data_IF_641274151599
#
_entry.id   IF_641274151599
#
_cell.length_a   1.000
_cell.length_b   1.000
_cell.length_c   1.000
_cell.angle_alpha   90.00
_cell.angle_beta   90.00
_cell.angle_gamma   90.00
#
_symmetry.space_group_name_H-M   'P 1'
#
loop_
_entity.id
_entity.type
_entity.pdbx_description
1 polymer ?
#
# COMPACT_ATOMS: atom_id res chain seq x y z
N UNK A 1 1.05 6.31 25.26
CA UNK A 1 1.76 7.14 24.05
C UNK A 1 1.80 5.92 23.15
N UNK A 2 0.91 5.87 21.91
CA UNK A 2 0.55 5.51 20.88
C UNK A 2 2.05 5.05 19.90
N UNK A 3 2.60 4.39 19.87
CA UNK A 3 3.80 4.03 18.95
C UNK A 3 3.53 4.26 17.65
N UNK A 4 4.86 4.73 17.09
CA UNK A 4 4.88 5.17 15.56
C UNK A 4 5.17 3.97 14.68
N UNK A 5 4.39 3.83 13.56
CA UNK A 5 4.16 2.91 12.40
C UNK A 5 5.65 2.45 12.62
N UNK A 6 6.72 2.68 12.34
CA UNK A 6 7.85 2.45 12.27
C UNK A 6 8.62 1.96 13.56
N UNK A 7 8.07 1.56 14.29
CA UNK A 7 8.10 0.33 15.72
C UNK A 7 8.18 -0.77 15.17
N UNK A 8 7.40 -1.16 14.28
CA UNK A 8 7.21 -2.42 13.51
C UNK A 8 8.37 -2.35 13.03
N UNK A 9 8.66 -3.77 13.10
CA UNK A 9 10.02 -4.24 12.06
C UNK A 9 9.81 -4.29 11.03
N UNK A 10 10.76 -3.96 9.62
CA UNK A 10 10.64 -4.00 8.64
C UNK A 10 10.31 -2.40 8.55
N UNK A 11 8.99 -1.79 8.68
CA UNK A 11 8.40 -0.50 8.36
C UNK A 11 9.50 0.73 8.98
N UNK A 12 9.84 1.51 8.59
CA UNK A 12 10.34 3.18 8.93
C UNK A 12 9.36 4.42 8.39
N UNK A 13 10.13 5.69 8.55
CA UNK A 13 9.74 7.09 8.25
C UNK A 13 8.86 7.09 7.42
N UNK A 14 9.52 6.23 6.12
CA UNK A 14 8.38 6.66 4.97
C UNK A 14 7.27 5.72 5.02
N UNK A 15 7.42 5.15 5.87
CA UNK A 15 5.86 4.37 5.72
C UNK A 15 4.80 4.69 6.96
N UNK A 16 5.12 5.33 8.18
CA UNK A 16 4.67 6.87 8.95
C UNK A 16 4.22 7.34 8.24
N UNK A 17 5.03 7.90 7.48
CA UNK A 17 4.48 9.43 6.66
C UNK A 17 2.83 8.72 5.64
N UNK A 18 3.13 7.33 5.08
CA UNK A 18 2.13 7.12 4.00
C UNK A 18 0.94 6.61 5.05
N UNK A 19 1.48 5.50 6.05
CA UNK A 19 0.09 5.22 6.74
C UNK A 19 -0.11 6.53 7.27
N UNK A 20 0.34 7.57 8.12
CA UNK A 20 -0.81 9.03 8.28
C UNK A 20 -1.63 9.59 7.33
N UNK A 21 -1.26 9.60 5.69
CA UNK A 21 -1.87 10.00 4.70
C UNK A 21 -3.26 9.05 4.29
N UNK A 22 -3.08 7.88 5.24
CA UNK A 22 -4.07 6.45 4.84
C UNK A 22 -4.86 6.50 6.04
N UNK A 23 -4.65 7.82 7.39
CA UNK A 23 -5.49 7.91 8.17
C UNK A 23 -4.89 6.58 9.28
N UNK A 24 -4.01 5.64 8.98
CA UNK A 24 -3.55 4.97 10.57
C UNK A 24 -2.51 6.16 10.90
N UNK A 25 -2.52 6.06 12.02
CA UNK A 25 -2.00 7.07 13.01
C UNK A 25 -0.71 6.35 14.06
N UNK A 26 -1.03 5.15 14.34
CA UNK A 26 -0.13 4.77 15.43
C UNK A 26 0.13 2.67 15.04
N UNK A 27 1.06 2.21 15.60
CA UNK A 27 1.75 0.96 15.67
C UNK A 27 0.33 -0.11 15.68
N UNK A 28 -0.49 0.27 16.95
CA UNK A 28 -1.23 -0.45 17.27
C UNK A 28 -2.71 -0.87 16.39
N UNK A 29 -2.77 0.50 15.72
CA UNK A 29 -4.33 0.51 15.02
C UNK A 29 -3.60 -0.03 13.41
N UNK A 30 -2.49 -0.03 13.20
CA UNK A 30 -1.93 -0.70 11.83
C UNK A 30 -1.98 -2.83 12.31
N UNK A 31 -1.24 -3.13 13.27
CA UNK A 31 -1.71 -4.47 14.01
C UNK A 31 -3.40 -4.59 13.72
N UNK A 32 -4.44 -3.92 13.89
CA UNK A 32 -5.82 -3.88 14.74
C UNK A 32 -6.39 -4.19 13.51
N UNK A 33 -6.14 -3.47 12.26
CA UNK A 33 -6.75 -3.91 11.33
C UNK A 33 -5.90 -4.71 10.28
N UNK A 34 -4.68 -5.06 10.36
CA UNK A 34 -4.24 -5.90 9.68
C UNK A 34 -3.31 -5.41 8.34
N UNK A 35 -2.36 -6.07 7.64
CA UNK A 35 -1.59 -5.78 6.60
C UNK A 35 -2.90 -5.40 5.51
N UNK A 36 -3.92 -7.01 4.73
CA UNK A 36 -4.35 -6.22 3.88
C UNK A 36 -5.08 -5.26 3.58
N UNK A 37 -6.13 -5.31 4.87
CA UNK A 37 -6.89 -3.54 4.81
C UNK A 37 -6.05 -2.47 5.12
N UNK A 38 -4.85 -2.38 5.96
CA UNK A 38 -3.58 -1.30 5.70
C UNK A 38 -3.29 -1.12 4.47
N UNK A 39 -2.85 -1.65 3.39
CA UNK A 39 -2.32 -1.94 2.19
C UNK A 39 -3.45 -0.79 1.18
N UNK A 40 -4.81 -1.95 1.36
CA UNK A 40 -5.64 -1.23 0.55
C UNK A 40 -6.11 0.29 1.10
N UNK A 41 -5.85 0.53 2.38
CA UNK A 41 -6.09 2.45 2.79
C UNK A 41 -4.86 3.25 2.27
N UNK A 42 -3.57 2.56 2.02
CA UNK A 42 -2.61 3.10 1.76
C UNK A 42 -2.27 3.20 0.07
N UNK A 43 -2.63 2.24 -0.81
CA UNK A 43 -3.14 2.56 -2.14
C UNK A 43 -4.45 3.50 -1.91
N UNK A 44 -5.55 3.55 -1.86
CA UNK A 44 -6.36 4.41 -1.60
C UNK A 44 -5.88 6.02 -1.67
N UNK A 45 -4.99 6.06 -0.46
CA UNK A 45 -4.62 7.42 -0.03
C UNK A 45 -3.40 8.26 -1.08
N UNK A 46 -3.22 6.88 -2.59
CA UNK A 46 -2.27 7.29 -3.76
C UNK A 46 -0.84 6.56 -3.75
N UNK A 47 -0.85 5.72 -2.91
CA UNK A 47 0.69 4.92 -2.97
C UNK A 47 0.29 4.08 -4.64
N UNK A 48 1.63 4.32 -4.66
CA UNK A 48 1.84 3.19 -6.19
C UNK A 48 1.95 1.66 -5.39
N UNK A 49 0.99 0.70 -6.19
CA UNK A 49 1.05 -0.69 -6.10
C UNK A 49 2.78 -1.31 -5.94
N UNK A 50 3.23 -1.98 -4.77
CA UNK A 50 4.82 -2.26 -4.80
C UNK A 50 4.87 -3.76 -3.93
N UNK A 51 4.73 -4.69 -4.86
CA UNK A 51 4.43 -6.19 -4.14
C UNK A 51 5.69 -6.13 -2.82
N UNK A 52 6.77 -5.76 -2.92
CA UNK A 52 7.81 -5.64 -1.89
C UNK A 52 7.04 -5.10 -0.36
N UNK A 53 6.85 -3.84 -0.94
CA UNK A 53 6.21 -3.10 -0.13
C UNK A 53 5.11 -3.75 0.92
N UNK A 54 4.47 -4.67 0.38
CA UNK A 54 2.88 -5.39 0.89
C UNK A 54 3.66 -6.46 1.60
N UNK A 55 4.67 -7.51 1.17
CA UNK A 55 5.46 -8.43 1.43
C UNK A 55 5.71 -7.65 2.81
N UNK A 56 6.90 -7.08 3.42
CA UNK A 56 7.61 -6.11 3.90
C UNK A 56 6.53 -5.80 5.33
N UNK A 57 5.69 -4.83 4.94
CA UNK A 57 4.01 -4.81 5.83
C UNK A 57 3.92 -6.72 6.58
N UNK A 58 3.51 -7.64 6.01
CA UNK A 58 2.77 -8.54 6.41
C UNK A 58 3.81 -8.76 7.12
N UNK A 59 5.22 -9.24 6.98
CA UNK A 59 6.14 -9.79 7.98
C UNK A 59 6.61 -8.52 8.67
N UNK A 60 6.44 -7.35 9.22
CA UNK A 60 6.82 -6.92 10.05
C UNK A 60 5.73 -6.73 11.00
N UNK A 61 3.94 -7.54 10.98
CA UNK A 61 3.20 -7.63 11.60
C UNK A 61 3.76 -9.17 12.48
N UNK A 62 4.10 -9.65 11.55
CA UNK A 62 4.52 -11.20 11.95
C UNK A 62 5.29 -10.94 13.00
N UNK A 63 6.13 -10.04 12.97
CA UNK A 63 8.10 -9.54 13.65
C UNK A 63 8.61 -10.82 13.07
N UNK A 64 8.73 -10.93 11.58
CA UNK A 64 9.51 -11.49 11.23
C UNK A 64 10.63 -10.83 9.94
N UNK A 65 11.78 -10.87 9.82
CA UNK A 65 12.62 -10.35 9.00
C UNK A 65 12.14 -10.43 7.75
N UNK A 66 12.17 -9.31 6.97
CA UNK A 66 11.33 -8.93 5.34
C UNK A 66 11.54 -10.50 4.75
N UNK A 67 13.09 -10.74 4.51
CA UNK A 67 13.87 -11.72 3.71
C UNK A 67 13.51 -13.59 4.03
N UNK A 68 12.50 -13.75 5.48
CA UNK A 68 11.96 -14.81 5.41
C UNK A 68 10.92 -15.05 4.58
N UNK A 69 10.34 -14.59 3.83
CA UNK A 69 9.13 -14.65 3.22
C UNK A 69 9.38 -15.32 2.06
N UNK A 70 9.22 -16.59 1.90
CA UNK A 70 10.09 -17.58 0.68
C UNK A 70 8.82 -18.39 0.01
N UNK A 71 9.29 -18.85 -0.90
CA UNK A 71 8.60 -20.37 -1.69
C UNK A 71 6.89 -19.99 -1.82
N UNK A 72 6.19 -20.55 -1.41
CA UNK A 72 4.45 -20.69 -1.81
C UNK A 72 4.13 -19.95 -0.75
N UNK A 73 4.89 -19.18 0.54
CA UNK A 73 4.26 -17.73 1.37
C UNK A 73 4.21 -16.45 0.18
N UNK A 74 5.39 -16.23 -0.57
CA UNK A 74 5.40 -15.51 -1.29
C UNK A 74 4.54 -15.54 -2.90
N UNK A 75 4.59 -16.76 -3.32
CA UNK A 75 3.42 -16.55 -3.90
C UNK A 75 1.65 -16.38 -3.64
N UNK A 76 1.80 -16.88 -2.88
CA UNK A 76 0.19 -16.44 -1.43
C UNK A 76 -0.02 -15.16 -1.64
N UNK A 77 1.14 -14.50 -0.86
CA UNK A 77 0.90 -12.61 -0.77
C UNK A 77 0.98 -12.64 -2.08
N UNK A 78 1.25 -13.26 -3.37
CA UNK A 78 1.30 -12.17 -4.94
C UNK A 78 0.02 -12.49 -4.67
N UNK A 79 -0.80 -13.39 -4.48
CA UNK A 79 -2.25 -13.32 -5.08
C UNK A 79 -3.22 -12.38 -4.48
N UNK A 80 -2.84 -12.02 -2.88
CA UNK A 80 -3.39 -11.31 -2.15
C UNK A 80 -3.35 -10.01 -2.65
N UNK A 81 -1.99 -9.73 -2.78
CA UNK A 81 -1.84 -7.98 -3.46
C UNK A 81 -2.24 -7.62 -4.61
N UNK A 82 -2.56 -8.71 -5.42
CA UNK A 82 -2.66 -8.58 -7.18
C UNK A 82 -4.60 -7.95 -7.00
N UNK A 83 -5.20 -8.99 -6.00
CA UNK A 83 -6.83 -8.96 -5.13
C UNK A 83 -6.68 -7.50 -4.72
N UNK A 84 -6.00 -7.23 -4.07
CA UNK A 84 -6.06 -5.75 -3.36
C UNK A 84 -5.91 -4.78 -4.43
N UNK A 85 -5.23 -4.83 -5.45
CA UNK A 85 -4.40 -3.90 -6.49
C UNK A 85 -5.86 -3.44 -7.50
N UNK A 86 -6.51 -4.92 -7.94
CA UNK A 86 -7.47 -5.13 -8.52
C UNK A 86 -8.98 -4.21 -7.57
N UNK A 87 -8.94 -4.44 -6.77
CA UNK A 87 -10.30 -3.91 -6.34
C UNK A 87 -10.02 -2.73 -5.88
N UNK A 88 -8.71 -1.79 -5.61
CA UNK A 88 -8.46 -0.39 -5.71
C UNK A 88 -8.71 0.11 -7.17
N UNK A 89 -8.44 -0.53 -7.72
CA UNK A 89 -8.40 -0.07 -9.25
C UNK A 89 -10.05 0.28 -9.76
N UNK A 90 -10.50 -1.00 -9.82
CA UNK A 90 -12.22 -0.91 -10.03
C UNK A 90 -12.74 0.12 -9.07
N UNK A 91 -12.40 1.11 -7.81
CA UNK A 91 -13.13 1.82 -7.17
C UNK A 91 -12.57 3.13 -8.18
N UNK A 92 -11.52 3.30 -8.01
CA UNK A 92 -10.65 4.15 -8.97
C UNK A 92 -10.96 4.66 -10.40
N UNK A 93 -11.92 3.76 -10.93
CA UNK A 93 -12.30 4.15 -12.02
C UNK A 93 -14.09 5.03 -11.91
N UNK A 94 -14.12 4.81 -10.27
CA UNK A 94 -15.03 5.86 -10.00
C UNK A 94 -14.58 7.54 -10.28
N UNK A 95 -13.09 7.81 -10.35
CA UNK A 95 -12.93 9.13 -10.61
C UNK A 95 -13.42 9.78 -11.79
N UNK A 96 -14.15 11.18 -11.38
CA UNK A 96 -14.69 11.79 -12.27
C UNK A 96 -14.33 11.86 -13.71
N UNK A 97 -14.79 11.18 -15.00
CA UNK A 97 -14.30 11.60 -16.37
C UNK A 97 -13.76 13.14 -16.07
N UNK A 98 -12.55 13.30 -16.49
CA UNK A 98 -12.33 14.64 -15.88
C UNK A 98 -10.58 14.99 -15.98
N UNK A 99 -10.00 14.46 -15.47
CA UNK A 99 -8.46 14.51 -15.25
C UNK A 99 -7.94 14.06 -16.71
N UNK A 100 -8.53 12.93 -17.28
CA UNK A 100 -7.66 12.94 -18.77
C UNK A 100 -7.60 13.99 -19.40
N UNK A 101 -9.03 14.50 -19.69
CA UNK A 101 -9.50 15.90 -20.20
C UNK A 101 -8.21 17.13 -19.56
N UNK A 102 -8.16 17.32 -18.61
CA UNK A 102 -6.99 18.57 -18.36
C UNK A 102 -5.69 18.03 -18.28
N UNK A 103 -5.14 16.83 -18.75
CA UNK A 103 -3.51 15.94 -19.00
C UNK A 103 -3.99 16.19 -20.35
N UNK A 104 -4.52 15.73 -20.94
CA UNK A 104 -5.03 15.92 -22.81
C UNK A 104 -4.54 17.83 -22.82
N UNK A 105 -5.43 18.55 -21.58
CA UNK A 105 -5.06 20.07 -22.32
C UNK A 105 -3.68 20.46 -21.92
N UNK A 106 -2.96 19.68 -21.31
CA UNK A 106 -1.29 20.00 -20.75
C UNK A 106 -0.13 19.83 -21.84
N UNK A 107 -0.22 19.16 -22.76
CA UNK A 107 -0.11 19.08 -24.26
C UNK A 107 1.64 18.06 -23.75
N UNK A 108 1.14 16.82 -23.04
CA UNK A 108 2.54 16.04 -22.55
C UNK A 108 1.96 14.81 -23.28
N UNK A 109 1.93 14.87 -24.78
CA UNK A 109 1.66 13.52 -25.57
C UNK A 109 2.89 13.01 -25.99
N UNK A 110 3.65 12.22 -26.03
CA UNK A 110 4.73 11.79 -27.07
C UNK A 110 4.19 12.05 -28.53
N UNK A 111 5.10 12.48 -29.66
CA UNK A 111 5.15 12.14 -31.31
C UNK A 111 5.59 11.09 -31.37
N UNK A 112 4.59 9.99 -32.25
CA UNK A 112 4.95 9.25 -33.13
C UNK A 112 6.33 8.82 -33.30
#
# INVERSE_FOLDING_TARGET
>A
MSEPVSSIRNLGPAMDAACAKAGITSAEALRDIGADEAYRRLLLSGLRPHFIGYYVLVMGLQGRPWNDCKGDEKKALRVRFDAIKAEVAGRTDGMPPGIEQFLDQIGVVPKK
#
